data_IF_821016008319
#
_entry.id   IF_821016008319
#
_cell.length_a   1.000
_cell.length_b   1.000
_cell.length_c   1.000
_cell.angle_alpha   90.00
_cell.angle_beta   90.00
_cell.angle_gamma   90.00
#
_symmetry.space_group_name_H-M   'P 1'
#
loop_
_entity.id
_entity.type
_entity.pdbx_description
1 polymer ?
#
# COMPACT_ATOMS: atom_id res chain seq x y z
N UNK A 1 -15.95 -7.59 -11.21
CA UNK A 1 -16.47 -8.16 -9.58
C UNK A 1 -16.07 -6.65 -9.09
N UNK A 2 -14.89 -6.33 -8.52
CA UNK A 2 -14.88 -5.36 -7.88
C UNK A 2 -15.39 -4.20 -8.45
N UNK A 3 -15.61 -3.79 -9.54
CA UNK A 3 -16.65 -2.38 -9.95
C UNK A 3 -17.95 -2.23 -9.41
N UNK A 4 -18.56 -3.46 -9.53
CA UNK A 4 -19.96 -3.53 -9.16
C UNK A 4 -20.00 -3.87 -7.14
N UNK A 5 -19.17 -4.22 -7.10
CA UNK A 5 -18.98 -3.93 -5.46
C UNK A 5 -18.51 -2.86 -4.65
N UNK A 6 -17.96 -2.06 -6.10
CA UNK A 6 -18.16 -0.62 -5.52
C UNK A 6 -19.18 0.37 -5.76
N UNK A 7 -20.19 0.14 -6.74
CA UNK A 7 -21.28 0.86 -7.22
C UNK A 7 -22.13 0.01 -5.98
N UNK A 8 -22.50 -0.67 -5.33
CA UNK A 8 -22.89 -1.40 -4.32
C UNK A 8 -22.87 -0.49 -2.81
N UNK A 9 -21.19 -0.45 -2.84
CA UNK A 9 -20.98 0.00 -1.45
C UNK A 9 -21.33 1.75 -1.59
N UNK A 10 -21.39 2.14 -2.79
CA UNK A 10 -21.41 4.04 -2.97
C UNK A 10 -22.84 3.78 -2.67
N UNK A 11 -23.96 2.74 -3.49
CA UNK A 11 -25.17 2.72 -2.72
C UNK A 11 -25.48 3.00 -1.56
N UNK A 12 -25.34 1.41 -0.59
CA UNK A 12 -24.99 1.59 0.44
C UNK A 12 -24.56 3.23 1.54
N UNK A 13 -23.71 4.01 0.86
CA UNK A 13 -22.95 4.90 1.84
C UNK A 13 -24.51 5.96 1.43
N UNK A 14 -24.81 6.23 0.50
CA UNK A 14 -25.95 6.93 0.61
C UNK A 14 -27.23 6.47 0.62
N UNK A 15 -27.62 5.47 1.58
CA UNK A 15 -28.94 4.96 2.11
C UNK A 15 -28.51 4.90 3.56
N UNK A 16 -27.93 4.38 4.26
CA UNK A 16 -27.53 4.15 5.46
C UNK A 16 -27.94 5.64 6.13
N UNK A 17 -28.43 5.30 7.64
CA UNK A 17 -28.46 6.48 8.31
C UNK A 17 -27.45 7.35 8.74
N UNK A 18 -27.96 8.47 7.97
CA UNK A 18 -26.95 9.21 8.46
C UNK A 18 -26.19 9.55 9.97
N UNK A 19 -24.68 10.00 9.93
CA UNK A 19 -24.19 10.04 11.13
C UNK A 19 -24.33 8.13 11.97
N UNK A 20 -24.12 7.49 11.04
CA UNK A 20 -24.04 6.20 11.76
C UNK A 20 -22.83 5.49 11.63
N UNK A 21 -22.22 4.60 12.37
CA UNK A 21 -20.45 4.20 12.06
C UNK A 21 -20.83 3.46 10.86
N UNK A 22 -22.10 2.78 10.35
CA UNK A 22 -22.42 1.63 9.15
C UNK A 22 -22.05 2.98 8.49
N UNK A 23 -22.72 4.28 7.93
CA UNK A 23 -21.70 5.37 6.76
C UNK A 23 -20.46 4.98 7.51
N UNK A 24 -19.99 5.40 7.96
CA UNK A 24 -18.25 5.75 7.82
C UNK A 24 -17.76 4.09 7.36
N UNK A 25 -18.31 3.49 8.20
CA UNK A 25 -17.42 1.32 7.50
C UNK A 25 -17.59 1.47 5.94
N UNK A 26 -18.67 1.90 5.63
CA UNK A 26 -19.48 1.42 3.99
C UNK A 26 -18.49 2.30 3.22
N UNK A 27 -18.50 3.92 3.31
CA UNK A 27 -17.43 4.81 3.04
C UNK A 27 -16.43 4.53 2.85
N UNK A 28 -15.92 3.79 4.02
CA UNK A 28 -14.29 3.60 4.08
C UNK A 28 -14.01 2.47 2.80
N UNK A 29 -14.53 1.25 2.89
CA UNK A 29 -15.25 0.36 1.98
C UNK A 29 -15.27 0.64 1.22
N UNK A 30 -16.27 1.62 0.54
CA UNK A 30 -16.23 2.33 -1.00
C UNK A 30 -14.50 2.96 -1.49
N UNK A 31 -14.08 3.52 -0.89
CA UNK A 31 -13.17 4.19 -0.74
C UNK A 31 -11.94 3.32 -1.71
N UNK A 32 -12.11 2.24 -0.72
CA UNK A 32 -10.78 1.27 -1.00
C UNK A 32 -10.94 0.49 -2.17
N UNK A 33 -12.06 0.40 -2.60
CA UNK A 33 -12.50 -0.91 -3.40
C UNK A 33 -13.24 -0.35 -5.13
N UNK A 34 -13.09 1.14 -4.77
CA UNK A 34 -13.28 1.87 -6.21
C UNK A 34 -12.11 1.37 -7.40
N UNK A 35 -12.39 1.34 -8.52
CA UNK A 35 -11.84 0.98 -9.57
C UNK A 35 -11.15 1.93 -10.80
N UNK A 36 -13.44 2.81 -11.21
CA UNK A 36 -13.46 3.57 -12.57
C UNK A 36 -13.00 5.03 -12.00
N UNK A 37 -12.86 5.82 -12.87
CA UNK A 37 -12.80 7.19 -12.94
C UNK A 37 -13.73 7.90 -11.98
N UNK A 38 -14.94 7.42 -12.50
CA UNK A 38 -16.67 7.81 -12.28
C UNK A 38 -16.28 7.55 -9.99
N UNK A 39 -16.31 6.56 -9.78
CA UNK A 39 -16.32 6.02 -8.55
C UNK A 39 -14.68 7.11 -7.42
N UNK A 40 -13.59 7.24 -8.65
CA UNK A 40 -12.98 7.58 -7.94
C UNK A 40 -13.30 8.93 -7.65
N UNK A 41 -14.00 9.67 -8.62
CA UNK A 41 -14.67 11.17 -8.29
C UNK A 41 -15.58 11.35 -7.44
N UNK A 42 -16.48 9.82 -7.01
CA UNK A 42 -17.21 9.61 -5.51
C UNK A 42 -15.95 9.74 -4.20
N UNK A 43 -14.89 9.41 -4.54
CA UNK A 43 -14.03 9.76 -3.23
C UNK A 43 -13.89 10.90 -3.14
N UNK A 44 -13.57 11.49 -3.97
CA UNK A 44 -13.33 13.00 -3.82
C UNK A 44 -14.75 14.00 -3.92
N UNK A 45 -15.58 13.13 -3.93
CA UNK A 45 -17.08 14.20 -3.71
C UNK A 45 -17.54 13.51 -1.74
N UNK A 46 -16.68 12.66 -1.38
CA UNK A 46 -17.14 12.33 0.44
C UNK A 46 -16.01 13.29 0.91
N UNK A 47 -15.01 12.98 -0.09
CA UNK A 47 -13.64 13.79 0.95
C UNK A 47 -14.18 15.41 1.44
N UNK A 48 -14.82 15.64 -0.04
CA UNK A 48 -15.44 17.12 0.21
C UNK A 48 -17.10 17.41 0.90
N UNK A 49 -17.59 16.37 1.70
CA UNK A 49 -18.85 16.06 2.72
C UNK A 49 -20.14 15.89 1.40
N UNK A 50 -20.12 15.48 0.73
CA UNK A 50 -21.33 15.00 -0.13
C UNK A 50 -21.91 13.93 0.37
N UNK A 51 -21.56 13.00 1.14
CA UNK A 51 -22.76 12.02 2.24
C UNK A 51 -23.18 13.12 3.40
N UNK A 52 -24.32 13.00 3.65
CA UNK A 52 -24.91 14.05 4.56
C UNK A 52 -24.64 13.50 6.02
N UNK A 53 -24.24 13.48 6.66
CA UNK A 53 -24.17 13.34 8.29
C UNK A 53 -22.63 12.53 7.90
N UNK A 54 -22.31 12.10 7.23
CA UNK A 54 -20.47 11.71 7.47
C UNK A 54 -20.00 12.83 7.96
N UNK A 55 -19.07 12.58 8.67
CA UNK A 55 -18.18 13.80 9.55
C UNK A 55 -16.89 13.03 8.61
N UNK A 56 -16.51 14.24 8.11
CA UNK A 56 -14.97 13.69 7.26
C UNK A 56 -13.92 14.83 8.68
N UNK A 57 -13.73 13.77 9.41
CA UNK A 57 -12.32 14.44 10.58
C UNK A 57 -11.07 14.18 9.31
N UNK A 58 -10.10 14.11 10.47
CA UNK A 58 -8.32 14.39 9.77
C UNK A 58 -7.80 12.85 9.71
N UNK A 59 -8.37 11.86 10.38
CA UNK A 59 -8.75 10.51 9.97
C UNK A 59 -9.38 10.01 8.79
N UNK A 60 -10.38 10.30 8.42
CA UNK A 60 -10.63 10.12 7.27
C UNK A 60 -10.73 10.83 6.42
N UNK A 61 -10.26 12.04 6.13
CA UNK A 61 -9.92 13.05 5.29
C UNK A 61 -8.63 12.35 4.75
N UNK A 62 -7.57 12.02 5.29
CA UNK A 62 -6.22 11.31 4.82
C UNK A 62 -6.91 9.87 4.55
N UNK A 63 -7.89 9.21 4.79
CA UNK A 63 -7.69 7.63 4.48
C UNK A 63 -8.61 7.73 2.53
N UNK A 64 -9.35 9.14 2.19
CA UNK A 64 -9.73 8.97 1.33
C UNK A 64 -8.56 9.96 0.55
N UNK A 65 -7.69 11.05 1.07
CA UNK A 65 -6.49 11.16 0.48
C UNK A 65 -5.41 10.26 0.07
N UNK A 66 -5.24 9.02 0.53
CA UNK A 66 -4.82 7.93 0.58
C UNK A 66 -5.11 6.79 -0.77
N UNK A 67 -6.52 6.90 -0.43
CA UNK A 67 -7.12 6.36 -1.78
C UNK A 67 -7.25 7.05 -2.92
N UNK A 68 -7.41 8.52 -3.20
CA UNK A 68 -7.18 8.77 -4.10
C UNK A 68 -5.84 9.28 -4.43
N UNK A 69 -4.51 9.33 -3.75
CA UNK A 69 -3.90 9.14 -4.25
C UNK A 69 -3.34 8.04 -4.87
N UNK A 70 -3.53 6.98 -4.52
CA UNK A 70 -2.67 5.48 -5.04
C UNK A 70 -3.86 5.66 -6.78
N UNK A 71 -4.72 5.95 -7.23
CA UNK A 71 -5.08 6.45 -8.39
C UNK A 71 -4.98 7.47 -9.15
N UNK A 72 -4.03 8.52 -8.36
CA UNK A 72 -3.16 9.50 -8.95
C UNK A 72 -4.20 10.64 -9.28
N UNK A 73 -5.25 10.68 -8.37
CA UNK A 73 -6.46 11.42 -8.42
C UNK A 73 -6.09 12.71 -7.19
N UNK A 74 -4.79 13.06 -6.56
CA UNK A 74 -3.85 14.09 -5.94
C UNK A 74 -2.97 14.62 -6.36
N UNK A 75 -2.81 15.76 -5.83
CA UNK A 75 -1.44 16.42 -6.16
C UNK A 75 -0.47 16.68 -4.95
N UNK A 76 0.85 16.97 -4.88
CA UNK A 76 1.73 17.07 -3.59
C UNK A 76 0.68 18.69 -3.27
N UNK A 77 1.23 19.24 -3.84
CA UNK A 77 0.51 20.71 -3.29
C UNK A 77 -0.88 20.70 -1.85
N UNK A 78 -1.91 19.56 -3.08
CA UNK A 78 -2.53 19.65 -1.99
C UNK A 78 -2.40 18.33 -1.05
N UNK A 79 -1.60 17.77 -0.84
CA UNK A 79 -1.23 16.87 0.50
C UNK A 79 -0.13 17.46 1.25
N UNK A 80 0.43 18.73 0.50
CA UNK A 80 1.19 19.67 1.42
C UNK A 80 0.57 20.26 2.55
N UNK A 81 -0.82 20.71 1.69
CA UNK A 81 -2.02 21.76 2.37
C UNK A 81 -2.69 21.14 3.42
N UNK A 82 -3.13 19.58 2.92
CA UNK A 82 -3.51 18.62 3.99
C UNK A 82 -2.56 18.61 5.15
N UNK A 83 -1.33 18.52 5.08
CA UNK A 83 -0.13 18.35 6.29
C UNK A 83 -0.45 19.05 7.31
N UNK A 84 -0.13 20.47 6.10
CA UNK A 84 -0.42 21.96 7.12
C UNK A 84 -1.48 21.97 8.03
N UNK A 85 -2.24 21.66 7.87
CA UNK A 85 -3.98 21.24 8.66
C UNK A 85 -3.89 20.26 9.45
N UNK A 86 -3.21 18.87 9.21
CA UNK A 86 -3.01 18.57 10.67
C UNK A 86 -1.53 17.77 11.05
N UNK A 87 -0.90 18.47 10.96
CA UNK A 87 0.51 18.63 11.69
C UNK A 87 0.41 17.45 12.33
N UNK A 88 -0.04 16.67 13.27
CA UNK A 88 -0.04 15.58 13.96
C UNK A 88 0.84 14.06 13.38
N UNK A 89 1.28 13.51 14.51
CA UNK A 89 2.25 12.34 13.83
C UNK A 89 1.20 11.43 13.01
N UNK A 90 -0.35 11.00 13.36
CA UNK A 90 -0.50 10.61 12.46
C UNK A 90 -0.53 10.76 11.32
N UNK A 91 -1.43 12.48 11.32
CA UNK A 91 -1.19 13.03 9.41
C UNK A 91 -0.03 12.85 8.94
N UNK A 92 1.14 13.15 10.15
CA UNK A 92 2.97 13.12 8.88
C UNK A 92 3.05 11.73 8.70
N UNK A 93 2.49 10.72 8.98
CA UNK A 93 2.23 9.20 9.07
C UNK A 93 1.40 8.74 7.85
N UNK A 94 0.15 9.50 7.59
CA UNK A 94 -0.82 9.12 6.65
C UNK A 94 0.35 10.08 5.33
N UNK A 95 0.94 11.51 4.97
CA UNK A 95 1.38 12.20 4.53
C UNK A 95 2.76 10.98 3.78
N UNK A 96 3.04 10.57 4.06
CA UNK A 96 4.17 9.67 4.29
C UNK A 96 3.65 8.27 3.09
N UNK A 97 2.52 7.83 3.66
CA UNK A 97 2.07 6.95 2.83
C UNK A 97 1.59 7.66 1.62
N UNK A 98 0.82 8.76 1.52
CA UNK A 98 0.30 9.37 0.13
C UNK A 98 1.60 9.56 -0.79
N UNK A 99 2.54 10.30 -0.55
CA UNK A 99 4.04 9.98 -1.03
C UNK A 99 4.44 8.19 -1.99
N UNK A 100 4.37 8.10 -1.05
CA UNK A 100 4.93 5.94 -1.50
C UNK A 100 3.34 6.28 -2.26
N UNK A 101 2.37 6.11 -1.80
CA UNK A 101 1.46 5.65 -2.73
C UNK A 101 0.91 6.17 -4.48
N UNK A 102 1.64 7.37 -4.30
CA UNK A 102 1.83 7.76 -5.80
C UNK A 102 2.05 7.16 -6.67
N UNK A 103 0.74 7.02 -7.96
CA UNK A 103 1.33 6.05 -9.52
C UNK A 103 2.28 6.38 -10.27
N UNK A 104 3.51 6.40 -9.55
CA UNK A 104 4.34 6.98 -10.33
C UNK A 104 5.47 5.84 -9.47
N UNK A 105 6.65 5.45 -10.84
CA UNK A 105 8.13 4.76 -10.78
C UNK A 105 8.96 5.51 -9.58
N UNK A 106 8.80 7.00 -9.66
CA UNK A 106 9.67 7.90 -8.77
C UNK A 106 8.96 7.87 -7.08
N UNK A 107 7.63 7.71 -6.93
CA UNK A 107 7.14 7.07 -5.96
C UNK A 107 7.72 6.30 -5.00
N UNK A 108 7.44 4.77 -5.75
CA UNK A 108 8.73 3.60 -5.39
C UNK A 108 9.60 3.93 -5.17
N UNK A 109 10.36 4.39 -5.96
CA UNK A 109 11.99 4.89 -6.01
C UNK A 109 12.13 5.57 -4.58
N UNK A 110 11.25 5.83 -4.16
CA UNK A 110 11.16 7.43 -2.91
C UNK A 110 11.18 6.57 -1.66
N UNK A 111 9.95 5.82 -1.90
CA UNK A 111 10.01 4.40 -0.66
C UNK A 111 10.66 3.99 -0.28
N UNK A 112 10.95 3.00 -1.62
CA UNK A 112 12.52 2.12 -1.65
C UNK A 112 13.70 2.78 -0.68
N UNK A 113 14.16 3.63 -1.36
CA UNK A 113 15.61 4.35 -1.15
C UNK A 113 15.97 5.20 0.58
N UNK A 114 14.24 6.13 0.70
CA UNK A 114 14.27 5.80 2.24
C UNK A 114 14.65 4.75 3.28
N UNK A 115 13.88 3.48 2.96
CA UNK A 115 13.58 2.46 3.36
C UNK A 115 14.98 1.92 3.76
N UNK A 116 15.84 1.90 2.46
CA UNK A 116 17.22 1.64 2.58
C UNK A 116 18.12 2.51 3.23
N UNK A 117 18.60 3.60 2.94
CA UNK A 117 19.20 4.38 3.11
C UNK A 117 19.55 5.64 4.89
N UNK A 118 17.70 5.91 5.09
CA UNK A 118 17.53 6.34 6.37
C UNK A 118 17.25 5.75 7.30
N UNK A 119 17.68 6.34 8.31
CA UNK A 119 17.01 6.07 9.93
C UNK A 119 16.06 6.85 10.21
N UNK A 120 14.45 6.11 9.82
CA UNK A 120 13.40 6.65 10.56
C UNK A 120 12.84 5.75 11.88
N UNK A 121 11.58 6.01 12.41
CA UNK A 121 11.04 5.45 13.33
C UNK A 121 10.22 4.31 12.86
N UNK A 122 9.86 3.14 13.09
CA UNK A 122 9.13 1.94 13.12
C UNK A 122 7.59 2.48 12.45
N UNK A 123 7.26 3.61 13.15
CA UNK A 123 6.08 3.89 12.06
C UNK A 123 6.16 4.21 10.57
N UNK A 124 7.20 5.56 10.60
CA UNK A 124 7.30 5.88 9.05
C UNK A 124 7.45 4.95 8.29
N UNK A 125 8.54 3.64 8.70
CA UNK A 125 9.16 2.26 7.91
C UNK A 125 7.43 1.67 7.80
N UNK A 126 6.44 1.34 8.55
CA UNK A 126 5.22 1.42 8.06
C UNK A 126 4.10 2.06 7.06
N UNK A 127 4.41 2.95 6.96
CA UNK A 127 3.74 3.85 6.26
C UNK A 127 4.45 4.27 4.90
N UNK A 128 5.76 3.94 4.77
CA UNK A 128 6.47 3.86 3.60
C UNK A 128 6.06 2.27 3.01
N UNK A 129 6.00 1.05 3.74
CA UNK A 129 5.10 -0.48 3.30
C UNK A 129 4.15 0.11 2.58
N UNK A 130 3.06 0.88 3.20
CA UNK A 130 1.51 0.64 3.53
C UNK A 130 1.36 1.83 2.36
N UNK A 131 2.11 2.80 1.66
CA UNK A 131 2.27 3.05 0.41
C UNK A 131 2.63 2.93 -0.48
N UNK A 132 3.87 1.18 -0.17
CA UNK A 132 4.65 1.45 -1.89
C UNK A 132 3.61 -0.18 -2.24
N UNK A 133 3.09 -1.08 -1.17
CA UNK A 133 2.21 -2.04 -1.63
C UNK A 133 0.98 -1.84 -2.05
N UNK A 134 0.77 -0.74 -2.62
CA UNK A 134 -0.80 -1.04 -3.28
C UNK A 134 -1.42 -2.31 -4.51
N UNK A 135 -2.42 -2.54 -3.84
CA UNK A 135 -2.42 -3.98 -4.41
C UNK A 135 -2.76 -3.00 -6.47
N UNK A 136 -3.62 -2.13 -6.87
CA UNK A 136 -4.01 -1.85 -8.40
C UNK A 136 -2.58 -1.15 -8.80
N UNK A 137 -1.65 -1.45 -8.72
CA UNK A 137 -0.13 -0.63 -8.84
C UNK A 137 0.73 -1.75 -9.45
N UNK A 138 0.27 -2.96 -9.12
CA UNK A 138 1.09 -4.36 -9.53
C UNK A 138 2.17 -4.11 -10.31
N UNK A 139 1.81 -3.43 -11.20
CA UNK A 139 2.94 -3.09 -12.39
C UNK A 139 3.92 -2.92 -12.41
N UNK A 140 3.78 -1.57 -11.94
CA UNK A 140 4.70 -0.60 -11.02
C UNK A 140 5.99 -0.77 -10.07
N UNK A 141 5.17 -2.19 -9.23
CA UNK A 141 6.33 -2.67 -8.80
C UNK A 141 7.12 -3.90 -9.46
N UNK A 142 7.04 -4.35 -10.62
CA UNK A 142 7.88 -4.93 -11.13
C UNK A 142 9.46 -4.55 -11.25
N UNK A 143 9.39 -3.52 -11.45
CA UNK A 143 11.15 -2.96 -11.82
C UNK A 143 11.61 -3.32 -10.32
N UNK A 144 11.07 -3.18 -9.50
CA UNK A 144 11.37 -3.50 -7.99
C UNK A 144 11.91 -4.72 -7.77
N UNK A 145 11.31 -5.46 -8.45
CA UNK A 145 11.82 -6.98 -7.73
C UNK A 145 13.09 -7.72 -7.94
N UNK A 146 13.88 -7.20 -8.53
CA UNK A 146 14.97 -7.56 -8.63
C UNK A 146 15.94 -6.39 -7.67
N UNK A 147 15.77 -5.83 -7.63
CA UNK A 147 15.85 -4.37 -6.46
C UNK A 147 16.17 -5.20 -5.11
N UNK A 148 14.73 -5.52 -4.77
CA UNK A 148 14.34 -5.97 -3.79
C UNK A 148 15.63 -7.47 -2.85
N UNK A 149 15.51 -8.29 -4.05
CA UNK A 149 16.52 -8.86 -3.98
C UNK A 149 18.29 -9.02 -3.58
N UNK A 150 18.28 -8.15 -4.41
CA UNK A 150 19.45 -7.35 -4.51
C UNK A 150 20.11 -7.28 -3.34
N UNK A 151 18.81 -6.54 -2.92
CA UNK A 151 19.44 -5.70 -1.46
C UNK A 151 19.32 -6.26 -0.30
N UNK A 152 18.33 -7.69 -0.13
CA UNK A 152 18.13 -8.49 0.88
C UNK A 152 19.28 -8.65 2.02
N UNK A 153 20.47 -9.01 1.80
CA UNK A 153 21.16 -9.24 2.73
C UNK A 153 22.49 -8.14 2.78
N UNK A 154 22.43 -7.47 2.38
CA UNK A 154 22.77 -6.10 2.67
C UNK A 154 22.24 -5.36 3.75
N UNK A 155 21.10 -5.35 3.64
CA UNK A 155 20.08 -4.69 4.75
C UNK A 155 20.04 -5.49 5.80
N UNK A 156 19.72 -6.66 5.49
CA UNK A 156 19.90 -7.47 6.75
C UNK A 156 21.40 -7.73 7.75
N UNK A 157 22.66 -7.71 7.22
CA UNK A 157 23.78 -7.11 7.72
C UNK A 157 23.94 -6.16 8.56
N UNK A 158 23.62 -5.05 7.63
CA UNK A 158 24.27 -3.77 7.96
C UNK A 158 22.88 -3.17 8.73
N UNK A 159 21.42 -3.42 9.20
CA UNK A 159 20.70 -2.66 9.90
C UNK A 159 20.06 -3.92 11.54
N UNK A 160 19.64 -3.33 12.40
CA UNK A 160 18.83 -4.11 13.21
C UNK A 160 18.09 -4.74 12.83
N UNK A 161 17.39 -6.02 13.85
CA UNK A 161 16.44 -6.77 13.20
C UNK A 161 14.98 -6.32 12.88
N UNK A 162 14.65 -5.50 13.49
CA UNK A 162 13.22 -4.86 13.06
C UNK A 162 13.26 -3.84 11.94
N UNK A 163 14.39 -2.63 11.59
CA UNK A 163 14.11 -2.24 10.34
C UNK A 163 14.33 -3.86 8.98
N UNK A 164 15.10 -4.50 9.54
CA UNK A 164 15.54 -5.81 8.71
C UNK A 164 14.74 -6.33 8.31
N UNK A 165 13.66 -7.21 9.33
CA UNK A 165 12.96 -7.97 8.96
C UNK A 165 11.38 -6.79 8.10
N UNK A 166 11.43 -6.01 8.42
CA UNK A 166 10.47 -4.57 7.82
C UNK A 166 10.84 -4.78 6.33
N UNK A 167 12.06 -4.63 6.01
CA UNK A 167 12.16 -4.27 4.61
C UNK A 167 12.44 -5.68 3.92
N UNK A 168 12.25 -7.30 4.86
CA UNK A 168 12.31 -8.06 4.24
C UNK A 168 11.01 -8.46 4.06
N UNK A 169 10.16 -8.25 4.47
CA UNK A 169 8.65 -8.92 4.40
C UNK A 169 7.61 -7.35 3.97
N UNK A 170 8.18 -6.42 4.11
CA UNK A 170 6.82 -5.66 3.64
C UNK A 170 7.32 -4.90 1.97
N UNK A 171 8.47 -5.14 1.94
CA UNK A 171 9.05 -5.28 0.36
C UNK A 171 8.95 -5.59 -0.51
N UNK A 172 8.48 -7.19 0.06
CA UNK A 172 8.68 -8.47 -0.73
C UNK A 172 7.93 -8.34 -1.81
N UNK A 173 7.67 -8.57 -3.02
CA UNK A 173 6.91 -8.34 -4.31
C UNK A 173 5.21 -9.29 -3.95
N UNK A 174 4.52 -9.00 -3.45
CA UNK A 174 3.29 -9.55 -3.07
C UNK A 174 2.21 -9.40 -3.99
N UNK A 175 2.14 -8.34 -4.87
CA UNK A 175 1.42 -7.93 -5.74
C UNK A 175 2.30 -8.14 -7.40
N UNK A 176 3.21 -8.39 -7.36
CA UNK A 176 3.38 -8.68 -8.52
C UNK A 176 3.27 -10.80 -8.86
N UNK A 177 2.10 -10.78 -8.82
CA UNK A 177 1.81 -12.22 -8.74
C UNK A 177 1.98 -12.41 -10.16
N UNK A 178 2.83 -13.24 -10.45
CA UNK A 178 3.54 -13.80 -11.66
C UNK A 178 4.78 -15.18 -11.33
N UNK A 179 4.89 -16.25 -12.33
CA UNK A 179 5.33 -17.52 -11.74
C UNK A 179 6.99 -16.59 -11.71
N UNK A 180 7.15 -15.85 -12.62
CA UNK A 180 8.61 -15.21 -12.33
C UNK A 180 9.38 -14.64 -10.89
N UNK A 181 8.47 -14.40 -10.31
CA UNK A 181 8.58 -13.56 -8.85
C UNK A 181 8.82 -14.48 -8.35
N UNK A 182 8.14 -16.03 -7.89
CA UNK A 182 8.05 -17.23 -7.42
C UNK A 182 9.89 -18.12 -7.25
N UNK A 183 9.96 -17.73 -9.06
CA UNK A 183 11.22 -18.65 -9.59
C UNK A 183 12.30 -17.62 -8.92
N UNK A 184 12.48 -15.95 -8.70
CA UNK A 184 13.19 -15.41 -8.14
C UNK A 184 13.07 -15.63 -6.77
N UNK A 185 12.16 -15.67 -6.12
CA UNK A 185 12.14 -16.08 -4.83
C UNK A 185 13.50 -17.21 -4.59
N UNK A 186 12.43 -18.70 -5.17
CA UNK A 186 13.58 -19.66 -4.91
C UNK A 186 14.99 -19.99 -5.64
N UNK A 187 15.17 -19.51 -6.59
CA UNK A 187 16.53 -18.99 -7.45
C UNK A 187 17.44 -17.74 -5.79
N UNK A 188 17.25 -16.91 -5.16
CA UNK A 188 17.67 -16.13 -4.28
C UNK A 188 18.11 -17.23 -3.18
N UNK A 189 17.16 -17.73 -2.39
CA UNK A 189 16.65 -19.13 -1.56
C UNK A 189 18.46 -20.63 -1.57
N UNK A 190 18.22 -20.45 -3.48
CA UNK A 190 19.32 -21.87 -3.55
C UNK A 190 20.47 -21.16 -3.77
N UNK A 191 20.75 -20.22 -4.22
CA UNK A 191 22.00 -18.81 -4.54
C UNK A 191 22.45 -18.16 -3.25
N UNK A 192 22.01 -16.53 -3.58
CA UNK A 192 22.74 -16.15 -2.93
C UNK A 192 22.47 -16.11 -1.38
N UNK A 193 21.01 -16.57 -1.67
CA UNK A 193 20.59 -16.52 0.17
C UNK A 193 21.12 -17.98 0.73
N UNK A 194 21.50 -18.86 0.20
CA UNK A 194 21.62 -20.26 0.32
C UNK A 194 22.01 -20.40 1.88
N UNK A 195 23.10 -19.40 2.13
CA UNK A 195 24.19 -19.75 3.41
C UNK A 195 23.71 -18.50 4.47
N UNK A 196 22.52 -17.39 4.07
CA UNK A 196 22.39 -16.67 4.68
C UNK A 196 21.65 -16.87 6.58
N UNK A 197 20.97 -16.09 7.53
CA UNK A 197 20.42 -16.34 8.44
C UNK A 197 19.77 -17.40 8.26
N UNK A 198 19.12 -18.54 9.15
CA UNK A 198 17.66 -19.17 9.22
C UNK A 198 16.82 -18.07 9.20
N UNK A 199 16.53 -17.17 9.86
CA UNK A 199 15.95 -16.19 10.47
C UNK A 199 15.10 -15.31 9.07
N UNK A 200 16.22 -15.28 8.51
CA UNK A 200 16.00 -14.30 7.10
C UNK A 200 15.37 -15.27 6.16
N UNK A 201 15.70 -16.16 5.88
CA UNK A 201 15.17 -17.48 5.01
C UNK A 201 13.81 -17.59 5.53
N UNK A 202 13.48 -17.53 6.69
CA UNK A 202 12.29 -18.22 7.03
C UNK A 202 11.45 -17.39 6.41
N UNK A 203 11.73 -15.89 6.75
CA UNK A 203 10.95 -14.66 6.17
C UNK A 203 10.55 -14.66 5.21
N UNK A 204 11.52 -14.60 3.85
CA UNK A 204 11.25 -14.61 2.53
C UNK A 204 10.76 -15.82 2.44
N UNK A 205 10.79 -17.04 3.05
CA UNK A 205 9.40 -17.86 2.45
C UNK A 205 8.27 -17.50 2.56
N UNK A 206 8.04 -17.25 4.51
CA UNK A 206 7.06 -17.10 5.18
C UNK A 206 5.55 -16.05 3.56
N UNK A 207 6.80 -15.13 3.33
CA UNK A 207 6.44 -13.78 1.96
C UNK A 207 6.21 -14.90 1.19
N UNK A 208 6.80 -15.62 0.76
CA UNK A 208 6.35 -16.74 -0.74
C UNK A 208 5.14 -17.02 -0.76
N UNK A 209 4.45 -17.61 0.37
CA UNK A 209 3.62 -18.36 0.49
C UNK A 209 1.85 -17.51 0.28
N UNK A 210 1.88 -16.30 0.58
CA UNK A 210 1.32 -15.92 0.06
C UNK A 210 0.99 -15.31 -1.62
N UNK A 211 2.09 -15.29 -2.16
CA UNK A 211 2.34 -15.19 -3.61
C UNK A 211 1.73 -16.51 -4.01
N UNK A 212 2.16 -17.34 -3.84
CA UNK A 212 1.75 -18.89 -4.45
C UNK A 212 0.09 -19.24 -4.02
N UNK A 213 -0.91 -18.63 -3.15
CA UNK A 213 -1.27 -18.99 -3.13
C UNK A 213 -2.65 -17.81 -4.02
N UNK A 214 -2.19 -16.96 -4.07
CA UNK A 214 -2.16 -15.87 -4.93
C UNK A 214 -2.51 -16.44 -6.41
N UNK A 215 -1.74 -16.76 -7.12
CA UNK A 215 -1.08 -17.36 -8.52
C UNK A 215 -2.01 -18.59 -8.54
N UNK A 216 -2.23 -19.39 -7.41
CA UNK A 216 -3.27 -20.75 -7.47
C UNK A 216 -4.73 -20.10 -7.60
N UNK A 217 -5.11 -19.06 -6.87
CA UNK A 217 -6.82 -18.66 -6.98
C UNK A 217 -6.80 -17.63 -8.61
N UNK A 218 -5.72 -16.70 -8.92
CA UNK A 218 -5.38 -16.69 -9.99
C UNK A 218 -6.18 -17.39 -11.39
N UNK A 219 -5.65 -18.37 -10.90
CA UNK A 219 -5.99 -19.62 -11.86
C UNK A 219 -7.34 -20.00 -12.18
N UNK A 220 -8.30 -19.89 -11.29
CA UNK A 220 -9.15 -20.61 -10.77
C UNK A 220 -10.25 -19.45 -11.47
N UNK A 221 -10.07 -17.92 -11.65
CA UNK A 221 -10.74 -16.60 -11.23
C UNK A 221 -10.36 -16.20 -13.04
N UNK A 222 -10.39 -17.19 -14.14
CA UNK A 222 -10.81 -17.24 -15.15
C UNK A 222 -11.53 -17.93 -15.94
#
# INVERSE_FOLDING_TARGET
YREKLADGLWALTNSCAPASDLQLLISRAFAINAQTDAQTANIRALLNGSAAGLKVDADLRWYFLIALTERGATTKAELDAELANDNTTTGNLAFETCLAAMPTSDAKAYALNKMLNEEVATSVRTALVAGFQRPIQGALLEPFVSIYFDNLISVWESKSYEPAAKYVTGFYPSWVIKQSTVDLTNAWLNGAGKDSPAVLRKLVKESQDGLIRALKVQVLDK
#
